data_IF_390839337213
#
_entry.id   IF_390839337213
#
_cell.length_a   1.000
_cell.length_b   1.000
_cell.length_c   1.000
_cell.angle_alpha   90.00
_cell.angle_beta   90.00
_cell.angle_gamma   90.00
#
_symmetry.space_group_name_H-M   'P 1'
#
loop_
_entity.id
_entity.type
_entity.pdbx_description
1 polymer ?
#
# COMPACT_ATOMS: atom_id res chain seq x y z
N UNK A 1 -43.02 -31.66 -4.25
CA UNK A 1 -42.52 -32.57 -4.59
C UNK A 1 -40.76 -32.52 -5.05
N UNK A 2 -40.09 -33.31 -4.01
CA UNK A 2 -39.01 -33.41 -4.94
C UNK A 2 -37.64 -32.29 -5.07
N UNK A 3 -36.50 -32.51 -4.57
CA UNK A 3 -35.62 -33.21 -3.57
C UNK A 3 -34.10 -32.78 -3.95
N UNK A 4 -33.61 -32.41 -2.97
CA UNK A 4 -31.90 -32.74 -2.70
C UNK A 4 -31.03 -32.77 -1.55
N UNK A 5 -30.69 -33.71 -2.12
CA UNK A 5 -30.16 -34.91 -0.80
C UNK A 5 -28.50 -34.48 -0.31
N UNK A 6 -28.78 -34.72 1.07
CA UNK A 6 -27.67 -35.05 2.15
C UNK A 6 -26.74 -35.76 1.62
N UNK A 7 -25.33 -36.02 1.28
CA UNK A 7 -24.59 -37.39 1.34
C UNK A 7 -23.81 -37.19 2.38
N UNK A 8 -23.46 -38.05 4.00
CA UNK A 8 -22.93 -38.26 4.94
C UNK A 8 -21.78 -39.16 4.09
N UNK A 9 -20.98 -39.31 4.84
CA UNK A 9 -19.58 -40.52 5.26
C UNK A 9 -19.92 -41.59 4.49
N UNK A 10 -18.23 -41.64 4.67
CA UNK A 10 -17.74 -42.55 4.30
C UNK A 10 -16.10 -42.96 5.06
N UNK A 11 -16.12 -43.13 6.43
CA UNK A 11 -15.90 -45.18 6.56
C UNK A 11 -14.19 -45.17 7.27
N UNK A 12 -14.06 -45.71 7.97
CA UNK A 12 -12.93 -46.48 8.67
C UNK A 12 -12.38 -47.42 7.32
N UNK A 13 -11.17 -47.65 6.91
CA UNK A 13 -10.58 -48.88 6.83
C UNK A 13 -9.33 -48.63 7.69
N UNK A 14 -9.17 -49.85 8.42
CA UNK A 14 -7.37 -49.87 8.87
C UNK A 14 -7.31 -51.36 8.39
N UNK A 15 -5.62 -51.82 7.68
CA UNK A 15 -5.36 -53.32 7.72
C UNK A 15 -3.98 -53.53 8.69
N UNK A 16 -3.96 -53.98 9.79
CA UNK A 16 -2.88 -54.48 10.41
C UNK A 16 -1.30 -54.92 9.78
N UNK A 17 -0.57 -55.08 10.55
CA UNK A 17 0.70 -55.72 10.40
C UNK A 17 2.00 -55.27 10.00
N UNK A 18 3.01 -54.98 10.53
CA UNK A 18 3.86 -54.37 10.14
C UNK A 18 5.21 -54.10 10.57
N UNK A 19 5.52 -54.95 12.16
CA UNK A 19 6.24 -54.59 12.91
C UNK A 19 7.80 -55.22 12.74
N UNK A 20 8.97 -54.15 13.24
CA UNK A 20 10.50 -53.79 13.25
C UNK A 20 10.66 -53.62 12.01
N UNK A 21 10.88 -51.56 12.00
CA UNK A 21 11.71 -51.26 10.71
C UNK A 21 11.78 -49.46 11.41
N UNK A 22 11.27 -49.19 12.61
CA UNK A 22 11.24 -47.51 13.98
C UNK A 22 12.66 -47.55 14.63
N UNK A 23 13.40 -48.43 14.80
CA UNK A 23 14.92 -47.99 16.45
C UNK A 23 16.38 -47.87 14.74
N UNK A 24 15.85 -47.79 14.09
CA UNK A 24 17.79 -47.06 13.30
C UNK A 24 17.28 -46.07 12.56
N UNK A 25 16.37 -45.46 12.15
CA UNK A 25 16.15 -43.69 11.50
C UNK A 25 15.94 -42.50 12.94
N UNK A 26 16.12 -43.01 13.91
CA UNK A 26 16.44 -41.99 15.49
C UNK A 26 17.86 -42.14 15.71
N UNK A 27 18.37 -42.86 15.44
CA UNK A 27 19.95 -42.82 15.68
C UNK A 27 20.80 -41.90 14.54
N UNK A 28 20.45 -42.04 13.53
CA UNK A 28 21.11 -41.30 12.70
C UNK A 28 21.23 -39.64 12.92
N UNK A 29 20.04 -39.25 13.13
CA UNK A 29 19.44 -37.98 13.40
C UNK A 29 20.39 -36.85 14.45
N UNK A 30 20.24 -38.00 15.35
CA UNK A 30 21.37 -37.61 16.77
C UNK A 30 22.56 -36.92 16.90
N UNK A 31 23.86 -37.58 15.45
CA UNK A 31 24.73 -38.01 15.03
C UNK A 31 25.13 -36.73 14.09
N UNK A 32 24.32 -36.36 12.98
CA UNK A 32 24.21 -35.19 11.97
C UNK A 32 24.24 -34.19 13.18
N UNK A 33 23.59 -33.90 14.15
CA UNK A 33 23.24 -32.31 15.00
C UNK A 33 24.70 -32.49 16.40
N UNK A 34 25.47 -33.31 16.33
CA UNK A 34 26.58 -33.19 16.85
C UNK A 34 27.73 -32.85 16.16
N UNK A 35 27.77 -32.96 15.07
CA UNK A 35 28.94 -32.44 14.08
C UNK A 35 28.81 -31.27 13.57
N UNK A 36 27.58 -31.09 13.17
CA UNK A 36 27.13 -29.05 12.97
C UNK A 36 27.28 -27.93 14.03
N UNK A 37 27.53 -29.08 15.42
CA UNK A 37 27.74 -27.92 16.60
C UNK A 37 28.81 -27.23 17.10
N UNK A 38 30.04 -27.67 16.46
CA UNK A 38 31.66 -27.58 16.83
C UNK A 38 32.19 -26.46 15.82
N UNK A 39 31.63 -25.98 15.28
CA UNK A 39 32.90 -24.76 14.41
C UNK A 39 31.91 -23.33 14.23
N UNK A 40 31.12 -23.23 15.51
CA UNK A 40 30.69 -21.43 15.31
C UNK A 40 31.21 -20.88 16.78
N UNK A 41 32.44 -21.08 17.02
CA UNK A 41 33.21 -20.31 17.84
C UNK A 41 34.47 -19.45 17.30
N UNK A 42 34.04 -18.43 15.92
CA UNK A 42 34.43 -17.37 15.77
C UNK A 42 34.02 -16.00 15.69
N UNK A 43 34.20 -15.43 16.99
CA UNK A 43 33.73 -14.20 17.04
C UNK A 43 34.26 -12.97 15.77
N UNK A 44 33.12 -12.75 14.96
CA UNK A 44 32.93 -11.73 13.95
C UNK A 44 32.31 -10.51 14.73
N UNK A 45 33.03 -9.43 15.17
CA UNK A 45 32.71 -8.24 16.15
C UNK A 45 31.32 -7.61 15.18
N UNK A 46 30.31 -7.75 15.48
CA UNK A 46 28.90 -7.78 15.28
C UNK A 46 29.26 -6.21 14.57
N UNK A 47 29.62 -5.69 13.54
CA UNK A 47 29.03 -4.45 12.38
C UNK A 47 27.80 -4.94 11.47
N UNK A 48 26.43 -4.97 12.01
CA UNK A 48 25.73 -5.54 10.71
C UNK A 48 26.19 -4.54 9.81
N UNK A 49 25.82 -4.72 8.43
CA UNK A 49 25.72 -3.66 7.51
C UNK A 49 24.34 -4.32 6.96
N UNK A 50 23.58 -2.64 7.52
CA UNK A 50 22.19 -2.25 7.00
C UNK A 50 21.85 -2.04 6.00
N UNK A 51 21.75 -2.70 4.57
CA UNK A 51 21.48 -3.01 4.07
C UNK A 51 20.52 -2.21 3.15
N UNK A 52 19.62 -1.60 4.00
CA UNK A 52 18.64 -0.59 3.51
C UNK A 52 18.10 -0.17 4.85
N UNK A 53 18.71 1.32 5.58
CA UNK A 53 18.40 2.06 7.03
C UNK A 53 17.78 1.69 7.78
N UNK A 54 17.18 1.66 9.25
CA UNK A 54 16.02 1.25 9.75
C UNK A 54 14.79 2.27 9.23
N UNK A 55 15.01 3.23 8.75
CA UNK A 55 14.01 4.27 8.59
C UNK A 55 13.38 3.55 7.58
N UNK A 56 14.33 3.26 6.20
CA UNK A 56 13.79 2.88 5.48
C UNK A 56 11.99 2.11 5.42
N UNK A 57 13.17 0.90 5.85
CA UNK A 57 12.28 -0.34 5.91
C UNK A 57 11.23 -0.34 6.93
N UNK A 58 11.08 1.44 7.79
CA UNK A 58 9.76 1.37 9.04
C UNK A 58 8.85 2.42 7.61
N UNK A 59 9.43 3.03 6.67
CA UNK A 59 8.65 3.97 6.35
C UNK A 59 8.05 3.18 4.76
N UNK A 60 8.53 1.85 4.50
CA UNK A 60 7.94 0.75 3.75
C UNK A 60 6.87 0.43 4.36
N UNK A 61 7.01 -0.36 5.58
CA UNK A 61 6.05 -0.80 5.81
C UNK A 61 4.73 -0.17 6.26
N UNK A 62 4.89 1.45 5.89
CA UNK A 62 3.33 2.30 6.46
C UNK A 62 3.54 2.68 4.88
N UNK A 63 4.16 2.46 4.10
CA UNK A 63 3.86 3.24 2.77
C UNK A 63 2.91 1.69 2.38
N UNK A 64 1.80 2.19 0.95
CA UNK A 64 0.70 1.54 0.06
C UNK A 64 1.56 2.28 -1.20
N UNK A 65 0.90 1.51 -2.45
CA UNK A 65 1.11 1.83 -3.68
C UNK A 65 2.07 1.03 -4.42
N UNK A 66 2.82 2.03 -4.83
CA UNK A 66 4.77 1.21 -5.41
C UNK A 66 5.85 1.52 -4.65
N UNK A 67 6.69 0.79 -4.20
CA UNK A 67 7.78 1.30 -3.88
C UNK A 67 9.14 0.97 -5.16
N UNK A 68 9.95 1.55 -5.72
CA UNK A 68 11.12 1.96 -6.60
C UNK A 68 12.20 1.13 -5.73
N UNK A 69 13.01 0.72 -5.90
CA UNK A 69 13.98 0.21 -6.00
C UNK A 69 15.50 -0.07 -7.17
N UNK A 70 16.18 0.87 -7.09
CA UNK A 70 17.03 1.21 -7.95
C UNK A 70 18.56 0.77 -7.64
N UNK A 71 18.31 -0.84 -8.35
CA UNK A 71 19.66 -1.50 -8.09
C UNK A 71 20.03 -1.55 -6.85
N UNK A 72 20.87 -3.03 -6.91
CA UNK A 72 21.38 -3.03 -5.20
C UNK A 72 22.46 -2.31 -4.24
N UNK A 73 22.26 -2.89 -3.34
CA UNK A 73 23.57 -2.26 -2.70
C UNK A 73 24.59 -2.46 -2.66
N UNK A 74 25.91 -2.03 -2.17
CA UNK A 74 27.27 -2.31 -2.69
C UNK A 74 27.44 -3.82 -2.30
N UNK A 75 27.21 -4.39 -1.14
CA UNK A 75 27.38 -5.54 -0.82
C UNK A 75 26.63 -6.73 -1.46
N UNK A 76 25.56 -6.35 -2.62
CA UNK A 76 25.15 -7.03 -3.64
C UNK A 76 23.70 -8.07 -2.95
N UNK A 77 23.50 -7.78 -1.71
CA UNK A 77 22.42 -8.59 -0.79
C UNK A 77 21.14 -8.77 -1.29
N UNK A 78 20.70 -9.65 -1.82
CA UNK A 78 19.53 -9.59 -1.98
C UNK A 78 17.80 -9.28 -0.71
N UNK A 79 18.63 -9.93 0.17
CA UNK A 79 17.58 -10.67 1.51
C UNK A 79 16.66 -9.73 2.11
N UNK A 80 17.37 -8.27 2.30
CA UNK A 80 16.03 -7.04 2.58
C UNK A 80 15.70 -6.82 1.73
N UNK A 81 15.47 -7.01 0.67
CA UNK A 81 14.73 -6.54 -0.48
C UNK A 81 13.57 -7.57 -0.76
N UNK A 82 14.10 -8.70 -0.86
CA UNK A 82 12.95 -10.49 -0.78
C UNK A 82 12.37 -9.80 0.53
N UNK A 83 12.62 -10.24 1.48
CA UNK A 83 12.37 -9.67 3.13
C UNK A 83 11.00 -8.43 3.12
N UNK A 84 11.33 -7.12 2.15
CA UNK A 84 9.74 -6.60 1.90
C UNK A 84 9.18 -6.63 1.00
N UNK A 85 9.65 -7.34 -0.12
CA UNK A 85 8.74 -7.56 -1.13
C UNK A 85 7.59 -8.72 -0.52
N UNK A 86 8.06 -9.50 0.41
CA UNK A 86 7.06 -10.74 1.11
C UNK A 86 5.78 -10.01 2.18
N UNK A 87 6.29 -8.97 2.95
CA UNK A 87 5.38 -7.90 4.07
C UNK A 87 4.42 -7.69 2.69
N UNK A 88 4.53 -7.40 1.30
CA UNK A 88 3.25 -6.44 0.49
C UNK A 88 2.90 -5.72 1.07
N UNK A 89 3.39 -4.65 1.38
CA UNK A 89 2.65 -3.16 2.12
C UNK A 89 2.80 -2.18 1.17
N UNK A 90 3.53 -2.14 -0.08
CA UNK A 90 3.80 -1.99 -1.29
C UNK A 90 4.16 -2.78 -2.33
N UNK A 91 3.61 -2.63 -4.07
CA UNK A 91 4.56 -3.60 -4.77
C UNK A 91 5.67 -2.63 -5.06
N UNK A 92 6.68 -4.07 -5.12
CA UNK A 92 8.01 -3.23 -5.24
C UNK A 92 8.31 -3.65 -7.07
N UNK A 93 8.76 -2.37 -7.18
CA UNK A 93 9.44 -1.80 -8.86
C UNK A 93 10.96 -2.40 -8.17
N UNK A 94 12.13 -3.56 -8.30
CA UNK A 94 13.08 -3.32 -8.91
C UNK A 94 13.78 -2.79 -10.34
N UNK A 95 14.48 -2.15 -10.57
CA UNK A 95 15.08 -1.73 -11.64
C UNK A 95 16.61 -1.49 -11.98
N UNK A 96 17.27 -2.24 -13.21
CA UNK A 96 18.73 -2.25 -13.08
C UNK A 96 19.14 -2.55 -14.77
N UNK A 97 20.13 -1.60 -14.67
CA UNK A 97 20.63 -1.92 -16.56
C UNK A 97 21.99 -2.98 -15.99
N UNK A 98 22.65 -3.58 -14.94
CA UNK A 98 23.40 -4.39 -14.54
C UNK A 98 22.81 -6.21 -14.32
N UNK A 99 22.77 -6.36 -16.36
CA UNK A 99 22.42 -8.02 -16.21
C UNK A 99 22.63 -9.41 -14.96
N UNK A 100 23.56 -9.03 -14.32
CA UNK A 100 24.21 -9.69 -13.04
C UNK A 100 22.88 -9.24 -12.16
N UNK A 101 22.99 -8.23 -11.81
CA UNK A 101 22.06 -8.00 -10.66
C UNK A 101 20.90 -8.47 -10.88
N UNK A 102 20.38 -8.14 -12.08
CA UNK A 102 19.23 -8.45 -12.44
C UNK A 102 18.54 -9.85 -12.44
N UNK A 103 19.31 -10.77 -12.80
CA UNK A 103 19.43 -12.49 -12.79
C UNK A 103 19.89 -12.82 -11.16
N UNK A 104 20.26 -12.15 -10.78
CA UNK A 104 20.60 -12.48 -8.58
C UNK A 104 19.01 -12.38 -8.12
N UNK A 105 18.31 -10.52 -8.10
CA UNK A 105 17.29 -10.85 -8.21
C UNK A 105 16.27 -11.98 -8.74
N UNK A 106 16.13 -11.91 -9.49
CA UNK A 106 15.00 -13.25 -10.11
C UNK A 106 14.93 -14.20 -9.89
N UNK A 107 16.47 -15.14 -9.24
CA UNK A 107 16.50 -15.99 -8.90
C UNK A 107 16.15 -16.30 -7.79
N UNK A 108 16.62 -15.29 -6.67
CA UNK A 108 16.34 -15.04 -5.48
C UNK A 108 14.83 -14.73 -5.24
N UNK A 109 13.93 -13.64 -6.13
CA UNK A 109 12.44 -13.95 -5.83
C UNK A 109 12.01 -15.07 -6.58
N UNK A 110 12.30 -15.75 -7.72
CA UNK A 110 11.74 -17.35 -7.20
C UNK A 110 11.79 -17.83 -6.76
N UNK A 111 13.01 -18.41 -5.90
CA UNK A 111 12.88 -19.29 -4.96
C UNK A 111 12.22 -18.07 -3.70
N UNK A 112 12.30 -17.73 -3.35
CA UNK A 112 11.09 -17.01 -2.27
C UNK A 112 9.36 -16.49 -2.65
N UNK A 113 9.33 -16.97 -3.90
CA UNK A 113 7.69 -17.06 -4.36
C UNK A 113 7.17 -15.67 -4.50
N UNK A 114 8.13 -14.37 -4.44
CA UNK A 114 7.43 -13.27 -4.67
C UNK A 114 7.53 -12.78 -6.13
N UNK A 115 8.19 -12.88 -7.13
CA UNK A 115 8.11 -12.67 -7.97
C UNK A 115 6.72 -12.62 -9.14
N UNK A 116 6.54 -11.52 -9.31
CA UNK A 116 5.05 -10.94 -10.04
C UNK A 116 3.82 -10.57 -8.67
N UNK A 117 4.30 -11.08 -7.73
CA UNK A 117 3.10 -10.96 -6.60
C UNK A 117 3.52 -9.42 -5.56
N UNK A 118 4.71 -9.94 -5.09
CA UNK A 118 5.31 -8.37 -4.47
C UNK A 118 6.38 -7.79 -4.88
N UNK A 119 6.97 -8.55 -5.49
CA UNK A 119 8.38 -7.78 -6.73
C UNK A 119 8.77 -7.69 -7.82
N UNK A 120 8.11 -6.75 -8.97
CA UNK A 120 8.36 -7.28 -10.37
C UNK A 120 9.97 -6.42 -10.80
N UNK A 121 10.57 -7.06 -11.54
CA UNK A 121 11.84 -6.72 -11.86
C UNK A 121 12.16 -6.37 -13.63
N UNK A 122 12.93 -5.17 -13.65
CA UNK A 122 12.81 -4.45 -14.83
C UNK A 122 14.17 -4.27 -15.14
N UNK A 123 14.61 -4.72 -16.35
CA UNK A 123 16.00 -4.58 -16.90
C UNK A 123 15.86 -3.08 -17.79
N UNK A 124 16.43 -1.79 -17.29
CA UNK A 124 16.63 -0.57 -17.65
C UNK A 124 17.23 0.26 -17.35
N UNK A 125 18.15 1.29 -18.09
CA UNK A 125 18.97 2.30 -17.47
C UNK A 125 18.12 3.35 -16.39
N UNK A 126 19.16 3.85 -15.69
CA UNK A 126 18.41 4.27 -14.38
C UNK A 126 17.92 5.99 -15.07
N UNK A 127 18.21 6.59 -16.59
CA UNK A 127 18.14 7.44 -16.82
C UNK A 127 16.52 7.50 -17.18
N UNK A 128 15.97 6.37 -17.31
CA UNK A 128 14.66 6.18 -17.86
C UNK A 128 13.66 5.33 -16.65
N UNK A 129 13.04 6.28 -16.15
CA UNK A 129 12.38 5.54 -14.80
C UNK A 129 11.30 4.73 -15.93
N UNK A 130 10.60 3.45 -15.45
CA UNK A 130 9.65 2.61 -16.44
C UNK A 130 8.23 3.13 -16.00
N UNK A 131 8.09 4.47 -15.02
CA UNK A 131 6.79 4.87 -14.84
C UNK A 131 6.65 5.88 -15.14
N UNK A 132 5.32 6.56 -15.03
CA UNK A 132 4.58 7.79 -15.54
C UNK A 132 4.52 8.49 -14.51
N UNK A 133 4.22 9.89 -14.47
CA UNK A 133 4.61 10.81 -13.44
C UNK A 133 3.70 10.80 -12.11
N UNK A 134 3.84 10.71 -11.14
CA UNK A 134 3.46 10.84 -9.95
C UNK A 134 3.11 9.16 -9.56
N UNK A 135 3.71 8.18 -10.52
CA UNK A 135 3.25 6.62 -9.60
C UNK A 135 3.43 6.31 -8.46
N UNK A 136 4.78 6.81 -8.37
CA UNK A 136 5.75 5.96 -7.06
C UNK A 136 5.31 6.74 -6.04
N UNK A 137 5.24 5.84 -5.03
CA UNK A 137 5.02 6.41 -3.33
C UNK A 137 6.24 6.54 -2.48
N UNK A 138 7.10 5.99 -2.86
CA UNK A 138 8.61 5.59 -2.10
C UNK A 138 9.74 5.47 -3.26
N UNK A 139 11.08 5.29 -3.27
CA UNK A 139 11.98 4.94 -3.54
C UNK A 139 13.38 4.66 -2.73
N UNK A 140 14.01 3.94 -3.32
CA UNK A 140 15.57 3.35 -2.51
C UNK A 140 16.55 3.78 -3.63
N UNK A 141 17.13 4.41 -3.63
CA UNK A 141 18.02 4.63 -4.34
C UNK A 141 19.77 3.88 -4.30
N UNK A 142 20.50 3.03 -5.06
CA UNK A 142 21.81 2.57 -4.59
C UNK A 142 22.63 3.88 -4.72
N UNK A 143 23.84 3.28 -4.29
CA UNK A 143 24.88 4.44 -4.25
C UNK A 143 25.58 4.24 -5.93
N UNK A 144 25.29 2.93 -6.63
CA UNK A 144 25.44 3.15 -7.93
C UNK A 144 24.21 4.19 -8.65
N UNK A 145 23.25 4.18 -8.26
CA UNK A 145 22.00 4.81 -9.25
C UNK A 145 22.21 6.62 -9.21
N UNK A 146 22.68 6.44 -7.69
CA UNK A 146 22.01 8.15 -7.54
C UNK A 146 23.28 8.70 -7.50
N UNK A 147 24.56 7.77 -8.64
CA UNK A 147 25.64 9.07 -8.77
C UNK A 147 25.21 9.44 -10.30
N UNK A 148 23.91 9.25 -11.36
CA UNK A 148 23.54 9.25 -12.38
C UNK A 148 23.37 10.54 -12.46
N UNK A 149 23.62 11.58 -14.02
CA UNK A 149 23.06 12.92 -13.50
C UNK A 149 21.76 12.75 -13.92
N UNK A 150 20.53 13.44 -13.62
CA UNK A 150 19.41 14.10 -13.79
C UNK A 150 18.48 12.69 -12.76
N UNK A 151 19.10 11.84 -12.30
CA UNK A 151 18.63 11.30 -11.07
C UNK A 151 17.41 11.75 -10.39
N UNK A 152 17.66 13.11 -9.65
CA UNK A 152 17.16 13.87 -9.05
C UNK A 152 15.58 14.20 -9.56
N UNK A 153 15.98 14.65 -10.54
CA UNK A 153 14.74 15.37 -11.74
C UNK A 153 13.34 14.07 -12.35
N UNK A 154 14.14 13.12 -12.63
CA UNK A 154 13.64 11.79 -12.59
C UNK A 154 12.89 11.25 -11.91
N UNK A 155 13.46 11.38 -10.38
CA UNK A 155 12.37 10.85 -9.11
C UNK A 155 11.52 11.84 -8.76
N UNK A 156 11.68 13.05 -8.90
CA UNK A 156 10.71 13.96 -9.06
C UNK A 156 9.77 13.77 -9.84
N UNK A 157 9.70 13.47 -11.50
CA UNK A 157 8.71 12.92 -11.99
C UNK A 157 7.76 12.17 -11.60
N UNK A 158 8.67 10.60 -11.28
CA UNK A 158 7.63 9.53 -10.74
C UNK A 158 7.73 9.51 -9.79
N UNK A 159 7.63 10.13 -8.64
CA UNK A 159 6.79 10.17 -7.32
C UNK A 159 5.96 11.05 -7.36
N UNK A 160 5.06 10.30 -6.64
CA UNK A 160 3.45 11.18 -5.94
C UNK A 160 4.06 12.71 -5.82
N UNK A 161 3.56 13.45 -5.11
CA UNK A 161 3.31 14.56 -4.36
C UNK A 161 3.06 14.61 -3.53
N UNK A 162 4.19 15.04 -2.26
CA UNK A 162 4.52 13.72 -0.63
C UNK A 162 5.38 12.58 -0.51
N UNK A 163 5.48 12.35 -1.85
CA UNK A 163 6.03 10.38 -2.39
C UNK A 163 7.61 11.22 -1.54
N UNK A 164 8.78 10.01 -1.22
CA UNK A 164 10.01 9.97 -0.94
C UNK A 164 11.01 9.37 -1.28
N UNK A 165 12.31 9.69 -1.68
CA UNK A 165 13.07 8.83 -2.52
C UNK A 165 14.40 8.86 -1.52
N UNK A 166 14.95 8.18 -1.05
CA UNK A 166 16.13 7.42 -0.51
C UNK A 166 17.27 7.45 -0.78
N UNK A 167 18.25 8.21 -1.09
CA UNK A 167 19.54 8.48 -1.91
C UNK A 167 20.35 7.97 -0.98
N UNK A 168 21.30 6.62 -1.50
CA UNK A 168 22.11 6.05 -0.82
C UNK A 168 23.23 6.94 -1.49
N UNK A 169 23.88 7.46 -0.69
CA UNK A 169 25.37 8.55 -1.29
C UNK A 169 26.47 7.70 -0.82
N UNK A 170 27.77 8.39 -1.16
CA UNK A 170 28.84 7.37 -0.72
C UNK A 170 29.46 7.35 1.04
N UNK A 171 28.70 8.47 0.94
CA UNK A 171 28.94 9.28 2.82
C UNK A 171 28.11 9.38 3.76
N UNK A 172 26.67 9.65 2.91
CA UNK A 172 25.88 10.04 3.45
C UNK A 172 24.36 9.61 2.80
N UNK A 173 23.85 9.16 3.27
CA UNK A 173 21.96 9.25 3.04
C UNK A 173 21.35 10.38 3.03
N UNK A 174 20.61 10.85 1.58
CA UNK A 174 19.83 12.04 1.93
C UNK A 174 18.78 11.67 1.55
N UNK A 175 17.50 12.06 1.66
CA UNK A 175 16.11 12.08 1.69
C UNK A 175 15.58 13.47 0.89
N UNK A 176 14.44 12.83 -0.86
CA UNK A 176 14.25 14.00 -0.96
C UNK A 176 12.54 13.69 -1.34
N UNK A 177 12.06 14.64 -1.20
CA UNK A 177 10.45 14.69 -1.05
C UNK A 177 9.83 15.56 -2.42
N UNK A 178 8.67 14.86 -2.84
CA UNK A 178 8.64 15.82 -3.83
C UNK A 178 6.91 16.65 -3.66
N UNK A 179 7.55 18.09 -3.73
CA UNK A 179 6.45 19.08 -3.18
C UNK A 179 5.23 18.94 -4.03
N UNK A 180 4.03 19.25 -3.18
CA UNK A 180 2.75 19.46 -4.10
C UNK A 180 3.23 20.55 -5.16
N UNK A 181 2.43 20.15 -6.12
CA UNK A 181 2.65 21.43 -7.16
C UNK A 181 1.65 22.44 -7.13
N UNK A 182 1.96 24.17 -7.26
CA UNK A 182 1.14 24.84 -7.54
C UNK A 182 0.17 24.82 -8.37
N UNK A 183 -1.06 25.37 -8.22
CA UNK A 183 -2.23 25.26 -8.92
C UNK A 183 -3.11 24.04 -8.81
N UNK A 184 -2.80 23.47 -8.14
CA UNK A 184 -3.91 21.84 -7.98
C UNK A 184 -4.65 22.21 -6.83
N UNK A 185 -6.12 21.71 -6.81
CA UNK A 185 -6.78 22.14 -6.12
C UNK A 185 -7.46 21.36 -5.31
N UNK A 186 -7.94 21.62 -4.40
CA UNK A 186 -8.65 20.52 -3.35
C UNK A 186 -9.99 20.41 -3.57
N UNK A 187 -11.07 18.87 -3.81
CA UNK A 187 -11.87 18.93 -3.82
C UNK A 187 -13.03 18.35 -2.51
N UNK A 188 -12.78 19.68 -1.14
CA UNK A 188 -13.25 19.64 -0.16
C UNK A 188 -14.03 18.97 0.50
N UNK A 189 -15.43 19.78 -0.33
CA UNK A 189 -16.36 19.32 0.04
C UNK A 189 -17.33 18.34 -1.35
N UNK A 190 -18.79 17.78 -0.74
CA UNK A 190 -19.35 16.84 -1.95
C UNK A 190 -19.64 18.14 -3.01
N UNK A 191 -19.10 19.51 -3.20
CA UNK A 191 -19.31 20.42 -4.09
C UNK A 191 -18.30 21.17 -4.52
N UNK A 192 -17.64 20.85 -4.65
CA UNK A 192 -15.99 21.43 -3.96
C UNK A 192 -15.70 22.32 -2.82
N UNK A 193 -16.53 23.12 -2.71
CA UNK A 193 -16.40 23.98 -1.23
C UNK A 193 -17.37 24.40 -0.35
N UNK A 194 -17.03 24.86 0.42
CA UNK A 194 -18.84 25.51 1.50
C UNK A 194 -19.32 26.79 1.01
N UNK A 195 -18.89 26.86 -0.55
CA UNK A 195 -20.05 27.80 -1.11
C UNK A 195 -21.03 26.64 -2.13
N UNK A 196 -21.14 25.32 -2.11
CA UNK A 196 -21.40 24.91 -2.78
C UNK A 196 -21.52 24.98 -4.24
N UNK A 197 -20.58 25.38 -4.82
CA UNK A 197 -20.27 25.23 -6.17
C UNK A 197 -19.45 24.44 -6.63
N UNK A 198 -20.19 24.21 -7.90
CA UNK A 198 -19.46 22.59 -8.27
C UNK A 198 -18.11 22.92 -9.37
N UNK A 199 -17.36 23.79 -9.25
CA UNK A 199 -16.68 24.63 -9.94
C UNK A 199 -15.10 24.72 -9.39
N UNK A 200 -13.73 23.85 -9.91
CA UNK A 200 -12.61 23.93 -9.53
C UNK A 200 -12.27 25.11 -10.12
N UNK A 201 -10.94 26.17 -9.37
CA UNK A 201 -10.17 26.74 -10.46
C UNK A 201 -8.81 25.73 -10.42
N UNK A 202 -8.67 24.52 -10.79
CA UNK A 202 -7.26 23.51 -10.84
C UNK A 202 -6.61 23.87 -12.15
N UNK A 203 -5.69 24.41 -12.38
CA UNK A 203 -4.92 24.51 -13.09
C UNK A 203 -3.88 23.32 -14.10
N UNK A 204 -3.95 22.29 -13.17
CA UNK A 204 -3.05 21.24 -13.60
C UNK A 204 -4.02 20.06 -14.82
N UNK A 205 -4.53 20.16 -14.20
CA UNK A 205 -6.22 19.42 -15.41
C UNK A 205 -6.24 20.05 -16.69
N UNK A 206 -5.56 19.70 -17.67
CA UNK A 206 -5.19 20.30 -18.48
C UNK A 206 -5.60 19.23 -20.15
N UNK A 207 -6.12 19.97 -21.30
CA UNK A 207 -6.75 18.89 -22.42
C UNK A 207 -5.41 18.77 -22.98
N UNK A 208 -4.66 17.50 -23.24
CA UNK A 208 -5.58 16.29 -23.54
C UNK A 208 -5.81 15.46 -22.88
N UNK A 209 -7.12 15.28 -21.60
CA UNK A 209 -6.77 14.57 -20.22
C UNK A 209 -6.54 13.28 -20.68
N UNK A 210 -5.51 12.35 -20.14
CA UNK A 210 -5.05 11.59 -20.01
C UNK A 210 -5.65 10.27 -18.92
N UNK A 211 -5.67 8.94 -18.83
CA UNK A 211 -5.67 7.89 -18.22
C UNK A 211 -4.91 8.00 -16.91
N UNK A 212 -4.91 8.42 -15.93
CA UNK A 212 -3.25 8.06 -14.98
C UNK A 212 -2.93 6.75 -14.18
N UNK A 213 -4.60 6.39 -13.87
CA UNK A 213 -4.53 5.22 -13.48
C UNK A 213 -5.89 4.63 -13.00
N UNK A 214 -6.27 3.07 -13.70
CA UNK A 214 -7.50 2.42 -13.06
C UNK A 214 -6.94 1.92 -11.65
N UNK A 215 -7.57 1.95 -10.27
CA UNK A 215 -7.81 1.32 -9.49
C UNK A 215 -9.24 0.69 -8.52
N UNK A 216 -8.87 -0.39 -7.68
CA UNK A 216 -9.98 -0.99 -6.90
C UNK A 216 -10.60 0.32 -5.69
N UNK A 217 -12.03 0.29 -5.62
CA UNK A 217 -12.59 -0.44 -5.85
C UNK A 217 -13.06 -0.56 -7.61
N UNK A 218 -13.27 -1.60 -8.50
CA UNK A 218 -13.50 -1.27 -9.99
C UNK A 218 -14.75 -1.23 -10.12
N UNK A 219 -16.16 -1.59 -8.97
CA UNK A 219 -17.18 -0.95 -9.51
C UNK A 219 -17.88 -0.41 -7.59
N UNK A 220 -18.80 0.63 -7.77
CA UNK A 220 -19.07 1.07 -6.42
C UNK A 220 -20.64 0.56 -6.37
N UNK A 221 -21.00 1.03 -5.70
CA UNK A 221 -22.32 0.84 -4.86
C UNK A 221 -23.18 2.51 -4.21
N UNK A 222 -24.71 2.35 -4.69
CA UNK A 222 -25.27 3.35 -4.62
C UNK A 222 -25.66 3.98 -3.06
N UNK A 223 -25.77 5.10 -2.59
CA UNK A 223 -25.24 6.24 -3.30
C UNK A 223 -23.78 6.53 -3.08
N UNK A 224 -22.69 7.49 -3.88
CA UNK A 224 -21.56 7.32 -3.54
C UNK A 224 -21.28 8.99 -3.60
N UNK A 225 -20.16 9.65 -2.95
CA UNK A 225 -19.62 10.60 -2.20
C UNK A 225 -18.05 10.38 -2.87
N UNK A 226 -17.83 11.44 -3.08
CA UNK A 226 -16.14 11.86 -3.21
C UNK A 226 -16.03 13.28 -3.04
N UNK A 227 -14.84 13.07 -1.87
CA UNK A 227 -14.13 13.96 -1.71
C UNK A 227 -12.56 14.05 -1.57
N UNK A 228 -11.53 15.35 -1.91
CA UNK A 228 -10.84 15.26 -2.38
C UNK A 228 -9.14 16.24 -1.83
N UNK A 229 -8.67 16.00 -0.86
CA UNK A 229 -7.55 16.90 -0.43
C UNK A 229 -6.12 16.06 -0.03
N UNK A 230 -4.95 16.97 0.02
CA UNK A 230 -3.87 16.37 0.60
C UNK A 230 -3.04 15.51 -0.48
N UNK A 231 -3.62 15.22 -1.77
CA UNK A 231 -2.86 13.89 -2.42
C UNK A 231 -4.09 12.85 -2.54
N UNK A 232 -4.92 13.08 -1.21
CA UNK A 232 -6.06 11.60 -0.93
C UNK A 232 -7.40 11.50 -1.50
N UNK A 233 -8.18 10.62 -2.40
CA UNK A 233 -9.60 10.91 -2.53
C UNK A 233 -9.84 9.82 -1.27
N UNK A 234 -11.14 10.14 -1.18
CA UNK A 234 -12.34 9.68 0.35
C UNK A 234 -13.46 8.93 -1.05
N UNK A 235 -13.42 8.10 -1.05
CA UNK A 235 -14.90 7.21 -1.54
C UNK A 235 -15.75 6.94 -1.07
N UNK A 236 -17.22 7.46 -0.65
CA UNK A 236 -17.97 7.03 0.65
C UNK A 236 -19.15 5.94 -0.38
N UNK A 237 -19.19 4.63 -0.32
CA UNK A 237 -20.37 4.10 -0.58
C UNK A 237 -21.15 3.78 0.09
N UNK A 238 -22.51 4.38 -0.23
CA UNK A 238 -24.31 3.99 0.37
C UNK A 238 -24.35 2.77 0.32
N UNK A 239 -25.75 2.28 0.80
CA UNK A 239 -26.55 0.87 1.14
C UNK A 239 -27.22 0.26 0.17
N UNK A 240 -26.90 0.76 -0.93
CA UNK A 240 -27.63 -0.18 -2.21
C UNK A 240 -26.68 -0.64 -3.40
N UNK A 241 -26.85 -1.91 -3.52
CA UNK A 241 -26.39 -2.76 -4.33
C UNK A 241 -27.62 -2.77 -5.35
N UNK A 242 -26.75 -2.76 -6.71
CA UNK A 242 -27.36 -2.83 -8.00
C UNK A 242 -27.43 -4.29 -8.67
N UNK A 243 -26.44 -4.85 -8.48
CA UNK A 243 -25.31 -5.91 -8.84
C UNK A 243 -24.90 -6.73 -7.37
N UNK A 244 -24.67 -8.14 -7.81
CA UNK A 244 -24.12 -8.78 -6.43
C UNK A 244 -22.12 -8.46 -6.24
N UNK A 245 -22.08 -7.79 -7.21
CA UNK A 245 -20.55 -7.27 -7.16
C UNK A 245 -20.69 -6.12 -6.35
N UNK A 246 -21.63 -5.14 -5.99
CA UNK A 246 -21.29 -4.02 -5.27
C UNK A 246 -21.31 -4.23 -3.71
N UNK A 247 -22.19 -5.60 -3.71
CA UNK A 247 -21.89 -6.15 -1.97
C UNK A 247 -20.62 -5.89 -1.17
N UNK A 248 -19.72 -6.33 -2.32
CA UNK A 248 -18.75 -6.21 -1.02
C UNK A 248 -17.90 -4.42 -0.89
N UNK A 249 -18.64 -3.52 -1.22
CA UNK A 249 -18.30 -2.37 -1.35
C UNK A 249 -18.84 -1.55 -0.13
N UNK A 250 -20.29 -1.86 0.15
CA UNK A 250 -21.61 -1.31 0.64
C UNK A 250 -21.13 -1.06 1.92
N UNK A 251 -21.47 -0.01 2.54
CA UNK A 251 -21.42 1.17 3.71
C UNK A 251 -20.20 1.21 4.08
N UNK A 252 -18.81 1.07 2.58
CA UNK A 252 -17.30 1.25 3.23
C UNK A 252 -17.00 2.85 2.64
N UNK A 253 -16.25 3.48 3.28
CA UNK A 253 -15.00 4.69 3.23
C UNK A 253 -14.24 4.02 2.70
N UNK A 254 -13.57 4.49 1.81
CA UNK A 254 -12.32 4.01 1.07
C UNK A 254 -11.05 5.85 1.16
N UNK A 255 -10.12 5.56 1.43
CA UNK A 255 -8.94 6.53 1.69
C UNK A 255 -8.10 5.99 0.10
N UNK A 256 -8.32 6.64 -0.75
CA UNK A 256 -7.22 5.99 -1.81
C UNK A 256 -6.26 7.65 -2.16
N UNK A 257 -4.63 6.56 -2.55
CA UNK A 257 -4.09 7.83 -3.03
C UNK A 257 -4.80 8.04 -4.29
N UNK A 258 -4.61 9.83 -4.54
CA UNK A 258 -4.87 10.59 -5.59
C UNK A 258 -4.55 10.45 -6.98
N UNK A 259 -3.02 9.91 -6.65
CA UNK A 259 -2.06 9.81 -7.30
C UNK A 259 -1.70 8.84 -8.80
N UNK A 260 -2.06 7.53 -7.66
CA UNK A 260 -1.61 5.78 -8.31
C UNK A 260 -2.74 5.10 -7.82
N UNK A 261 -3.86 5.39 -7.24
CA UNK A 261 -4.97 4.73 -7.01
C UNK A 261 -4.88 3.17 -5.94
N UNK A 262 -3.76 3.90 -5.00
CA UNK A 262 -3.44 2.87 -3.93
C UNK A 262 -4.46 3.18 -2.74
N UNK A 263 -5.24 1.95 -2.27
CA UNK A 263 -6.17 2.01 -0.68
C UNK A 263 -4.99 1.67 0.19
N UNK A 264 -5.03 3.38 0.78
CA UNK A 264 -4.12 3.67 1.79
C UNK A 264 -4.93 3.18 2.65
N UNK A 265 -6.52 3.06 3.03
CA UNK A 265 -7.09 2.70 4.42
C UNK A 265 -8.67 2.56 4.22
N UNK A 266 -9.53 1.40 4.80
CA UNK A 266 -10.97 1.38 4.56
C UNK A 266 -11.34 1.80 6.25
N UNK A 267 -12.62 2.28 5.88
CA UNK A 267 -13.49 2.52 6.92
C UNK A 267 -14.99 1.93 6.82
N UNK A 268 -15.27 1.20 8.00
CA UNK A 268 -16.81 0.70 7.62
C UNK A 268 -18.16 2.45 8.03
N UNK A 269 -18.95 2.54 7.33
CA UNK A 269 -19.64 3.45 7.38
C UNK A 269 -20.86 2.57 8.56
N UNK A 270 -21.83 3.71 8.76
CA UNK A 270 -23.22 3.76 9.56
C UNK A 270 -23.74 3.17 8.62
N UNK A 271 -24.37 1.66 9.03
CA UNK A 271 -25.38 1.35 7.77
C UNK A 271 -26.79 1.54 8.29
N UNK A 272 -27.60 1.93 7.43
CA UNK A 272 -28.92 2.56 7.37
C UNK A 272 -28.78 4.27 7.07
N UNK A 273 -27.30 4.84 7.26
CA UNK A 273 -27.82 6.40 6.83
C UNK A 273 -27.17 6.59 5.42
N UNK A 274 -28.01 7.73 5.04
CA UNK A 274 -27.94 7.98 3.63
C UNK A 274 -26.86 9.05 3.47
N UNK A 275 -25.54 8.33 2.75
CA UNK A 275 -24.39 9.21 2.81
C UNK A 275 -24.22 10.48 1.96
N UNK A 276 -25.48 10.58 0.88
CA UNK A 276 -25.28 11.57 0.17
C UNK A 276 -26.50 12.48 1.12
N UNK A 277 -26.79 12.58 1.79
CA UNK A 277 -26.60 13.72 3.13
C UNK A 277 -25.90 14.09 4.01
N UNK A 278 -24.89 13.33 3.61
CA UNK A 278 -23.83 13.48 4.97
C UNK A 278 -23.05 14.45 4.52
N UNK A 279 -22.87 15.40 5.76
CA UNK A 279 -21.80 16.23 6.30
C UNK A 279 -19.92 15.30 6.11
N UNK A 280 -19.31 15.55 4.62
CA UNK A 280 -17.76 14.70 4.60
C UNK A 280 -16.99 16.07 4.34
N UNK A 281 -16.30 16.39 5.01
CA UNK A 281 -15.39 17.74 4.80
C UNK A 281 -13.79 17.15 4.48
N UNK A 282 -13.10 17.24 3.66
CA UNK A 282 -11.84 16.72 3.57
C UNK A 282 -10.43 18.17 3.58
N UNK A 283 -9.35 17.98 4.76
CA UNK A 283 -8.38 18.46 4.56
C UNK A 283 -7.41 17.89 4.30
N UNK A 284 -6.08 18.29 4.26
CA UNK A 284 -4.51 17.79 4.22
C UNK A 284 -4.28 17.04 5.15
N UNK A 285 -4.94 16.91 6.77
CA UNK A 285 -4.41 16.52 8.02
C UNK A 285 -5.86 15.92 8.03
N UNK A 286 -6.91 16.22 7.92
CA UNK A 286 -8.11 15.77 8.87
C UNK A 286 -9.37 15.21 7.65
N UNK A 287 -9.92 14.18 8.48
CA UNK A 287 -11.60 13.98 7.27
C UNK A 287 -12.42 14.44 8.24
N UNK A 288 -13.70 14.91 8.32
CA UNK A 288 -14.71 15.34 9.03
C UNK A 288 -15.66 14.48 8.11
N UNK A 289 -16.19 13.64 8.90
CA UNK A 289 -17.24 12.54 8.84
C UNK A 289 -18.40 12.63 9.48
N UNK A 290 -19.97 13.24 8.77
CA UNK A 290 -20.52 12.75 10.10
C UNK A 290 -21.41 11.74 9.92
N UNK A 291 -22.46 11.23 10.87
CA UNK A 291 -23.79 10.58 10.45
C UNK A 291 -24.41 11.01 11.34
N UNK A 292 -25.75 10.13 11.90
CA UNK A 292 -26.81 10.29 12.98
C UNK A 292 -26.46 10.61 14.14
N UNK A 293 -25.31 10.34 14.44
CA UNK A 293 -24.76 10.28 15.86
C UNK A 293 -24.06 11.05 16.16
N UNK A 294 -22.81 11.78 15.81
CA UNK A 294 -22.05 12.84 15.86
C UNK A 294 -21.13 13.16 14.00
N UNK A 295 -20.34 14.29 14.21
CA UNK A 295 -19.18 14.33 13.58
C UNK A 295 -18.10 13.89 13.94
N UNK A 296 -17.40 12.47 13.31
CA UNK A 296 -16.23 11.98 13.25
C UNK A 296 -14.92 12.74 13.10
N UNK A 297 -14.22 13.48 13.38
CA UNK A 297 -13.22 13.67 13.02
C UNK A 297 -11.61 12.79 13.20
N UNK A 298 -11.06 12.22 11.67
CA UNK A 298 -10.53 11.06 11.39
C UNK A 298 -8.79 11.96 10.67
N UNK A 299 -8.27 11.63 11.30
CA UNK A 299 -6.65 11.57 11.00
C UNK A 299 -6.71 11.08 8.83
N UNK A 300 -6.09 11.66 8.40
CA UNK A 300 -6.18 11.87 7.01
C UNK A 300 -5.68 10.73 6.67
N UNK A 301 -4.28 10.48 7.21
CA UNK A 301 -3.35 9.46 7.10
C UNK A 301 -3.68 8.09 7.23
N UNK A 302 -4.12 7.59 8.31
CA UNK A 302 -4.34 6.84 9.11
C UNK A 302 -5.90 6.29 9.51
N UNK A 303 -6.85 6.98 9.00
CA UNK A 303 -8.17 6.73 9.03
C UNK A 303 -8.17 6.62 10.79
N UNK A 304 -7.96 6.90 11.56
CA UNK A 304 -7.90 6.94 12.79
C UNK A 304 -8.70 7.89 13.40
N UNK A 305 -9.80 7.33 14.24
CA UNK A 305 -10.44 8.72 14.94
C UNK A 305 -9.67 9.36 15.75
N UNK A 306 -10.11 11.01 15.92
CA UNK A 306 -9.02 11.41 16.55
C UNK A 306 -10.11 11.99 17.80
N UNK A 307 -11.23 12.68 17.20
CA UNK A 307 -12.64 13.35 18.05
C UNK A 307 -13.52 12.99 17.35
N UNK A 308 -14.29 13.05 18.50
CA UNK A 308 -15.97 13.41 17.95
C UNK A 308 -16.85 14.71 18.72
N UNK A 309 -17.53 15.20 17.43
CA UNK A 309 -18.30 16.45 17.78
C UNK A 309 -19.76 16.23 17.49
N UNK A 310 -19.98 16.26 18.96
CA UNK A 310 -21.84 16.01 19.04
C UNK A 310 -22.33 17.57 18.94
N UNK A 311 -23.42 17.71 18.55
CA UNK A 311 -24.42 18.88 18.88
C UNK A 311 -24.89 19.52 19.81
N UNK A 312 -25.19 20.38 20.43
CA UNK A 312 -26.33 20.43 21.58
C UNK A 312 -27.37 20.05 21.42
N UNK A 313 -27.75 18.83 21.49
CA UNK A 313 -29.21 17.86 21.12
C UNK A 313 -30.41 18.66 21.48
N UNK A 314 -30.30 19.46 22.44
CA UNK A 314 -31.67 20.25 22.87
C UNK A 314 -31.97 21.31 21.84
N UNK A 315 -30.75 21.77 21.48
CA UNK A 315 -30.53 23.42 20.48
C UNK A 315 -30.78 22.71 19.29
N UNK A 316 -29.99 21.62 18.57
CA UNK A 316 -30.36 21.01 17.37
C UNK A 316 -31.14 20.13 17.18
N UNK A 317 -32.16 19.87 17.88
CA UNK A 317 -33.65 19.15 17.52
C UNK A 317 -32.93 17.98 17.39
N UNK A 318 -31.42 17.28 17.63
CA UNK A 318 -31.11 15.92 17.58
C UNK A 318 -29.73 16.25 17.31
N UNK A 319 -28.90 14.42 16.53
CA UNK A 319 -28.24 14.70 16.88
C UNK A 319 -27.65 14.37 14.93
N UNK A 320 -28.41 14.45 14.19
CA UNK A 320 -28.36 14.19 13.10
C UNK A 320 -27.89 15.05 12.06
N UNK A 321 -26.27 15.53 11.51
CA UNK A 321 -25.91 16.23 10.86
C UNK A 321 -26.20 15.91 9.66
N UNK A 322 -27.51 16.20 9.11
CA UNK A 322 -27.85 16.86 7.27
C UNK A 322 -27.39 18.24 7.22
N UNK A 323 -26.64 18.44 6.01
CA UNK A 323 -26.37 19.58 4.85
C UNK A 323 -28.17 19.90 4.51
#
# INVERSE_FOLDING_TARGET
MSHFISANAWQKYSPKNGTYRYCLFYLFLAICSLIYAEDSSKKASGTKPIVANKGFVKAYEDTKGVCLVLGLPKNGSTDWLIKLASKKSALICFQSPDEKEITKVRKAAVQANVLGRGLIIMQKEWQHLVFPDNMISMAWVSSKAVVFPGIKKELLRVLHPGGKATLVGKAKTNVVEKPFPAGGEAWSHPYHGPDNNSVSKDKLALYPYRTQFLGYPMFGAISELCVASGGRMYLAFGHQAKHAIHNKVLNKLFCINAYNGAILWTRPLKIGFMIQRNTIISTPDKLYLADNESCKVLDAKTGKLLDEIIPPVKQAGGTVWKW
#
